data_IF_603697953507
#
_entry.id   IF_603697953507
#
_cell.length_a   1.000
_cell.length_b   1.000
_cell.length_c   1.000
_cell.angle_alpha   90.00
_cell.angle_beta   90.00
_cell.angle_gamma   90.00
#
_symmetry.space_group_name_H-M   'P 1'
#
loop_
_entity.id
_entity.type
_entity.pdbx_description
1 polymer ?
#
# COMPACT_ATOMS: atom_id res chain seq x y z
N UNK A 1 -3.64 -30.46 63.77
CA UNK A 1 -3.56 -29.52 62.78
C UNK A 1 -3.16 -28.06 62.59
N UNK A 2 -2.57 -28.31 61.28
CA UNK A 2 -1.47 -27.07 61.06
C UNK A 2 -2.07 -25.83 60.09
N UNK A 3 -1.86 -24.53 60.70
CA UNK A 3 -2.88 -23.56 60.32
C UNK A 3 -2.33 -23.30 58.51
N UNK A 4 -3.69 -23.27 57.69
CA UNK A 4 -2.91 -22.84 56.66
C UNK A 4 -2.91 -20.97 56.62
N UNK A 5 -1.41 -20.58 56.10
CA UNK A 5 -1.73 -19.34 56.11
C UNK A 5 -1.91 -19.10 54.26
N UNK A 6 -3.03 -18.86 54.01
CA UNK A 6 -3.48 -17.57 53.13
C UNK A 6 -2.90 -16.71 52.98
N UNK A 7 -1.60 -17.24 51.94
CA UNK A 7 -0.92 -15.70 51.19
C UNK A 7 -2.00 -15.00 50.27
N UNK A 8 -2.11 -13.84 51.18
CA UNK A 8 -2.87 -12.70 50.47
C UNK A 8 -2.21 -12.80 48.58
N UNK A 9 -3.41 -12.43 48.01
CA UNK A 9 -3.28 -12.95 46.35
C UNK A 9 -2.88 -11.19 46.44
N UNK A 10 -1.61 -11.23 45.07
CA UNK A 10 -1.26 -10.29 44.50
C UNK A 10 -2.00 -10.30 43.26
N UNK A 11 -2.91 -9.46 43.47
CA UNK A 11 -3.78 -8.59 42.29
C UNK A 11 -2.57 -8.47 41.30
N UNK A 12 -3.50 -8.30 39.93
CA UNK A 12 -3.26 -8.10 38.78
C UNK A 12 -1.42 -8.15 38.23
N UNK A 13 -1.17 -9.19 37.77
CA UNK A 13 -1.01 -9.38 36.60
C UNK A 13 -1.33 -9.69 34.98
N UNK A 14 -1.70 -8.44 34.58
CA UNK A 14 -2.30 -8.04 33.05
C UNK A 14 -1.09 -8.16 32.48
N UNK A 15 -1.13 -9.51 31.96
CA UNK A 15 -0.24 -9.71 31.27
C UNK A 15 0.24 -9.71 29.78
N UNK A 16 -0.76 -8.86 29.56
CA UNK A 16 -1.63 -8.53 28.27
C UNK A 16 -1.99 -6.70 27.98
N UNK A 17 -1.49 -6.23 29.13
CA UNK A 17 -2.39 -4.76 29.44
C UNK A 17 -1.14 -3.70 28.79
N UNK A 18 0.21 -4.36 28.42
CA UNK A 18 1.05 -3.30 27.99
C UNK A 18 1.09 -4.23 26.10
N UNK A 19 -0.06 -4.61 25.46
CA UNK A 19 -0.11 -4.74 24.41
C UNK A 19 -0.82 -3.59 23.54
N UNK A 20 -1.40 -2.70 24.52
CA UNK A 20 -1.50 -1.17 23.84
C UNK A 20 -0.63 -0.25 23.09
N UNK A 21 0.29 -0.68 22.21
CA UNK A 21 1.19 -0.62 21.46
C UNK A 21 0.28 0.88 20.88
N UNK A 22 -0.84 0.75 20.24
CA UNK A 22 -1.56 1.57 19.89
C UNK A 22 -1.81 3.08 20.38
N UNK A 23 -0.77 3.73 19.69
CA UNK A 23 -1.00 5.36 19.64
C UNK A 23 -2.02 5.41 18.82
N UNK A 24 -3.47 5.43 19.17
CA UNK A 24 -4.44 5.71 18.43
C UNK A 24 -4.22 7.06 17.87
N UNK A 25 -3.70 6.97 16.57
CA UNK A 25 -3.84 7.97 15.75
C UNK A 25 -4.69 8.66 15.57
N UNK A 26 -5.15 10.45 16.30
CA UNK A 26 -6.17 11.07 15.97
C UNK A 26 -7.06 11.18 14.42
N UNK A 27 -7.90 11.11 14.44
CA UNK A 27 -8.37 10.94 13.01
C UNK A 27 -7.99 11.83 11.84
N UNK A 28 -7.48 13.24 12.71
CA UNK A 28 -6.49 13.96 11.60
C UNK A 28 -4.91 13.70 10.92
N UNK A 29 -4.29 12.51 12.15
CA UNK A 29 -3.13 12.01 12.05
C UNK A 29 -3.37 11.09 10.97
N UNK A 30 -4.53 10.43 11.16
CA UNK A 30 -4.71 9.02 9.86
C UNK A 30 -5.06 9.92 8.14
N UNK A 31 -5.61 10.79 8.43
CA UNK A 31 -6.61 11.30 6.98
C UNK A 31 -4.59 12.21 6.81
N UNK A 32 -4.04 12.57 7.37
CA UNK A 32 -2.71 13.14 7.27
C UNK A 32 -1.89 12.10 6.37
N UNK A 33 -2.16 11.01 6.96
CA UNK A 33 -1.03 9.81 6.90
C UNK A 33 -1.89 8.98 5.37
N UNK A 34 -2.95 9.22 5.36
CA UNK A 34 -3.61 8.51 4.06
C UNK A 34 -3.63 9.63 2.70
N UNK A 35 -3.60 10.93 3.15
CA UNK A 35 -3.21 12.07 1.82
C UNK A 35 -1.64 11.85 1.63
N UNK A 36 -1.01 12.08 2.12
CA UNK A 36 0.41 11.30 1.95
C UNK A 36 0.71 10.12 1.37
N UNK A 37 -0.16 9.21 1.40
CA UNK A 37 -0.19 7.79 0.92
C UNK A 37 -0.78 7.58 -0.65
N UNK A 38 -1.53 9.08 -0.77
CA UNK A 38 -2.43 8.82 -2.10
C UNK A 38 -1.64 9.94 -3.00
N UNK A 39 -0.54 10.72 -1.98
CA UNK A 39 -0.14 11.80 -3.16
C UNK A 39 1.34 11.21 -3.52
N UNK A 40 2.27 10.18 -3.10
CA UNK A 40 2.94 9.58 -3.85
C UNK A 40 2.59 8.20 -4.79
N UNK A 41 1.54 7.38 -4.73
CA UNK A 41 0.81 6.96 -5.43
C UNK A 41 0.53 7.64 -6.45
N UNK A 42 0.03 9.00 -7.17
CA UNK A 42 -0.68 9.93 -7.79
C UNK A 42 0.65 10.41 -8.65
N UNK A 43 1.54 10.69 -7.46
CA UNK A 43 3.65 10.85 -8.25
C UNK A 43 3.69 9.97 -9.23
N UNK A 44 3.56 8.22 -8.26
CA UNK A 44 4.11 7.18 -8.95
C UNK A 44 3.12 6.74 -10.70
N UNK A 45 1.56 7.13 -10.50
CA UNK A 45 0.67 6.84 -11.66
C UNK A 45 1.01 7.91 -12.76
N UNK A 46 1.54 9.69 -12.53
CA UNK A 46 1.72 10.08 -12.95
C UNK A 46 3.26 10.09 -13.78
N UNK A 47 4.04 9.34 -13.33
CA UNK A 47 5.72 9.16 -13.80
C UNK A 47 4.93 7.91 -15.05
N UNK A 48 4.41 6.88 -14.89
CA UNK A 48 3.25 5.98 -15.83
C UNK A 48 2.59 6.39 -16.84
N UNK A 49 2.80 7.55 -16.58
CA UNK A 49 2.20 8.62 -18.28
C UNK A 49 3.23 8.23 -18.93
N UNK A 50 3.62 7.26 -19.85
CA UNK A 50 4.74 7.00 -20.98
C UNK A 50 4.51 8.09 -21.79
N UNK A 51 5.23 8.74 -22.20
CA UNK A 51 5.29 9.57 -23.34
C UNK A 51 5.30 8.59 -24.53
N UNK A 52 4.11 8.19 -25.07
CA UNK A 52 3.54 7.82 -26.23
C UNK A 52 4.79 6.98 -26.66
N UNK A 53 4.02 5.63 -26.06
CA UNK A 53 4.25 4.29 -27.27
C UNK A 53 3.00 4.00 -28.27
N UNK A 54 1.83 5.00 -27.80
CA UNK A 54 0.47 4.73 -28.65
C UNK A 54 -0.04 5.87 -29.27
N UNK A 55 0.51 6.71 -29.90
CA UNK A 55 -0.03 7.82 -30.49
C UNK A 55 0.15 8.42 -31.97
N UNK A 56 1.53 7.70 -32.55
CA UNK A 56 1.50 7.36 -33.80
C UNK A 56 2.22 6.33 -34.01
N UNK A 57 1.37 5.44 -34.75
CA UNK A 57 1.75 4.17 -35.81
C UNK A 57 2.11 4.63 -36.64
N UNK A 58 2.82 4.66 -37.88
CA UNK A 58 3.20 4.92 -38.92
C UNK A 58 2.70 3.36 -39.31
N UNK A 59 2.23 3.09 -39.97
CA UNK A 59 1.92 1.96 -40.70
C UNK A 59 2.68 1.86 -42.35
N UNK A 60 3.56 1.38 -42.56
CA UNK A 60 3.82 1.64 -43.76
C UNK A 60 3.84 0.17 -44.52
N UNK A 61 2.92 1.01 -45.69
CA UNK A 61 2.25 -0.29 -46.63
C UNK A 61 3.10 -0.67 -47.51
N UNK A 62 3.98 -2.06 -47.47
CA UNK A 62 4.47 -1.91 -49.13
C UNK A 62 3.45 -2.25 -50.42
N UNK A 63 3.76 -1.64 -51.39
CA UNK A 63 2.80 -2.20 -52.30
C UNK A 63 3.88 -3.16 -53.37
N UNK A 64 3.11 -4.29 -53.11
CA UNK A 64 3.77 -5.48 -53.85
C UNK A 64 3.49 -5.06 -55.37
N UNK A 65 4.62 -5.08 -56.29
CA UNK A 65 4.63 -4.78 -57.45
C UNK A 65 4.20 -6.03 -58.22
N UNK A 66 3.25 -6.32 -58.26
CA UNK A 66 3.16 -7.48 -59.18
C UNK A 66 3.72 -7.66 -60.68
N UNK A 67 4.94 -8.22 -61.11
CA UNK A 67 5.79 -8.20 -62.94
C UNK A 67 4.40 -8.84 -63.45
N UNK A 68 4.38 -8.09 -64.41
CA UNK A 68 3.31 -7.91 -65.64
C UNK A 68 4.29 -9.90 -66.02
N UNK A 69 2.91 -10.65 -65.72
CA UNK A 69 3.46 -12.00 -66.63
C UNK A 69 3.70 -11.59 -68.32
N UNK A 70 5.09 -11.62 -68.68
CA UNK A 70 5.23 -11.53 -70.12
C UNK A 70 6.02 -13.05 -70.83
#
# INVERSE_FOLDING_TARGET
>A
MRDGKRFKTRKDRKSFSALHTSKSLTEIERLQLEILKRDIEIARLKRYQVKGVGVNKEFVTLKTRIPNST
#
